data_IF_860468168053
#
_entry.id   IF_860468168053
#
_cell.length_a   1.000
_cell.length_b   1.000
_cell.length_c   1.000
_cell.angle_alpha   90.00
_cell.angle_beta   90.00
_cell.angle_gamma   90.00
#
_symmetry.space_group_name_H-M   'P 1'
#
loop_
_entity.id
_entity.type
_entity.pdbx_description
1 polymer ?
#
# COMPACT_ATOMS: atom_id res chain seq x y z
N UNK A 1 15.00 4.30 -4.76
CA UNK A 1 13.95 5.10 -4.70
C UNK A 1 13.89 6.22 -4.20
N UNK A 2 13.86 7.58 -5.13
CA UNK A 2 13.66 8.84 -4.13
C UNK A 2 12.16 9.14 -4.13
N UNK A 3 12.20 9.28 -3.01
CA UNK A 3 10.50 9.99 -3.06
C UNK A 3 10.60 11.77 -3.07
N UNK A 4 9.54 12.02 -3.80
CA UNK A 4 9.09 13.41 -4.49
C UNK A 4 8.27 14.32 -3.39
N UNK A 5 7.52 13.23 -2.84
CA UNK A 5 6.06 13.40 -1.75
C UNK A 5 5.69 12.70 -0.93
N UNK A 6 6.26 12.55 0.08
CA UNK A 6 5.53 12.23 1.32
C UNK A 6 4.82 13.63 1.98
N UNK A 7 3.64 13.80 2.56
CA UNK A 7 3.10 14.70 3.41
C UNK A 7 3.65 14.18 4.39
N UNK A 8 4.93 13.71 5.17
CA UNK A 8 5.28 13.00 6.27
C UNK A 8 4.41 14.37 7.54
N UNK A 9 3.98 13.97 8.10
CA UNK A 9 3.95 14.71 9.99
C UNK A 9 4.93 14.77 10.45
N UNK A 10 6.03 15.86 9.92
CA UNK A 10 7.44 16.21 10.27
C UNK A 10 7.51 16.01 11.48
N UNK A 11 8.26 14.62 12.30
CA UNK A 11 8.68 15.01 13.92
C UNK A 11 9.49 13.62 14.74
N UNK A 12 10.84 13.53 15.04
CA UNK A 12 10.79 12.44 15.85
C UNK A 12 10.37 12.32 17.33
N UNK A 13 9.13 12.98 17.33
CA UNK A 13 7.77 12.78 18.62
C UNK A 13 7.00 12.84 17.38
N UNK A 14 6.62 11.64 16.99
CA UNK A 14 5.48 11.14 16.14
C UNK A 14 4.81 10.69 17.52
N UNK A 15 3.82 10.77 18.35
CA UNK A 15 2.75 10.05 19.18
C UNK A 15 2.60 8.52 18.68
N UNK A 16 2.84 7.39 19.22
CA UNK A 16 2.67 5.93 18.93
C UNK A 16 1.10 6.08 18.37
N UNK A 17 -0.24 6.66 18.17
CA UNK A 17 -1.17 6.76 18.32
C UNK A 17 -1.65 7.52 16.41
N UNK A 18 -0.29 8.06 15.84
CA UNK A 18 -1.06 9.09 14.72
C UNK A 18 -1.11 7.71 14.03
N UNK A 19 -2.29 7.78 13.13
CA UNK A 19 -3.04 7.40 11.57
C UNK A 19 -2.64 8.24 10.90
N UNK A 20 -1.86 7.99 9.88
CA UNK A 20 -1.54 9.13 8.96
C UNK A 20 -1.94 8.04 7.23
N UNK A 21 -2.78 8.98 6.27
CA UNK A 21 -2.78 8.63 5.10
C UNK A 21 -2.18 9.56 3.76
N UNK A 22 -1.86 8.89 3.15
CA UNK A 22 -1.01 9.71 2.18
C UNK A 22 -1.17 9.06 0.82
N UNK A 23 -0.83 9.85 -0.30
CA UNK A 23 -0.87 9.67 -1.61
C UNK A 23 1.03 9.30 -1.79
N UNK A 24 1.32 8.02 -2.24
CA UNK A 24 2.97 8.17 -3.30
C UNK A 24 2.77 8.44 -4.35
N UNK A 25 3.82 9.12 -4.83
CA UNK A 25 4.85 8.93 -6.00
C UNK A 25 5.76 9.26 -6.05
N UNK A 26 6.28 8.55 -6.58
CA UNK A 26 8.01 8.34 -6.89
C UNK A 26 8.45 9.01 -8.28
N UNK A 27 9.75 9.13 -8.18
CA UNK A 27 10.51 10.22 -9.44
C UNK A 27 10.67 9.32 -10.66
N UNK A 28 10.69 8.31 -10.22
CA UNK A 28 10.16 7.43 -11.26
C UNK A 28 9.10 7.00 -12.16
N UNK A 29 8.06 7.88 -11.64
CA UNK A 29 6.79 7.79 -11.72
C UNK A 29 5.73 6.50 -11.49
N UNK A 30 6.69 5.88 -10.22
CA UNK A 30 5.57 4.69 -9.69
C UNK A 30 4.65 5.65 -8.61
N UNK A 31 3.44 4.76 -8.64
CA UNK A 31 2.73 5.78 -7.88
C UNK A 31 1.92 4.52 -7.09
N UNK A 32 1.85 4.35 -5.61
CA UNK A 32 0.83 3.53 -4.89
C UNK A 32 -0.58 4.64 -4.39
N UNK A 33 -1.86 3.87 -4.55
CA UNK A 33 -3.16 4.77 -4.80
C UNK A 33 -2.98 4.81 -2.93
N UNK A 34 -2.98 4.08 -1.83
CA UNK A 34 -3.21 4.43 -0.57
C UNK A 34 -1.80 3.73 -0.19
N UNK A 35 -1.01 4.84 1.18
CA UNK A 35 0.03 4.82 1.90
C UNK A 35 -0.89 4.92 3.25
N UNK A 36 -1.16 4.41 4.69
CA UNK A 36 -1.52 4.07 5.77
C UNK A 36 -0.15 3.81 6.53
N UNK A 37 0.27 5.05 7.60
CA UNK A 37 1.05 4.70 8.12
C UNK A 37 0.71 4.70 9.75
N UNK A 38 0.76 3.53 10.01
CA UNK A 38 0.48 3.05 11.67
C UNK A 38 1.91 2.29 12.09
N UNK A 39 1.52 2.88 14.00
CA UNK A 39 2.90 2.44 14.66
C UNK A 39 4.16 2.28 14.16
N UNK A 40 4.59 2.98 12.98
CA UNK A 40 5.73 3.58 12.55
C UNK A 40 6.09 2.35 11.26
N UNK A 41 5.08 1.67 10.65
CA UNK A 41 4.52 0.78 9.88
C UNK A 41 4.17 1.39 8.97
N UNK A 42 4.33 0.89 7.39
CA UNK A 42 3.50 1.07 6.26
C UNK A 42 2.61 -0.17 5.41
N UNK A 43 1.58 0.70 5.34
CA UNK A 43 0.69 -0.37 5.04
C UNK A 43 0.12 0.17 3.46
N UNK A 44 0.49 -0.34 2.17
CA UNK A 44 0.61 -0.20 1.01
C UNK A 44 -0.45 -0.70 0.18
N UNK A 45 -1.30 0.09 -0.66
CA UNK A 45 -2.21 -0.59 -1.15
C UNK A 45 -2.48 0.00 -3.05
N UNK A 46 -2.97 -0.74 -3.61
CA UNK A 46 -3.11 -0.19 -4.99
C UNK A 46 -5.00 -0.68 -4.76
N UNK A 47 -5.75 0.25 -5.36
CA UNK A 47 -7.27 0.21 -5.52
C UNK A 47 -8.02 0.46 -6.84
N UNK A 48 -8.26 -0.68 -7.38
CA UNK A 48 -9.53 -1.54 -8.61
C UNK A 48 -10.68 -1.06 -8.55
N UNK A 49 -10.98 -0.81 -8.92
CA UNK A 49 -12.60 -0.75 -9.31
C UNK A 49 -12.69 -2.25 -10.45
N UNK A 50 -11.49 -2.91 -10.70
CA UNK A 50 -12.14 -4.04 -11.85
C UNK A 50 -11.93 -5.41 -10.58
N UNK A 51 -12.75 -6.39 -11.40
CA UNK A 51 -13.18 -7.56 -10.63
C UNK A 51 -12.20 -8.86 -11.07
N UNK A 52 -11.02 -8.43 -12.25
CA UNK A 52 -9.82 -9.02 -12.53
C UNK A 52 -8.93 -8.22 -12.07
N UNK A 53 -7.66 -9.60 -11.20
CA UNK A 53 -6.35 -8.66 -10.69
C UNK A 53 -5.28 -9.31 -11.45
N UNK A 54 -4.49 -8.80 -11.75
CA UNK A 54 -3.26 -9.34 -12.72
C UNK A 54 -2.28 -9.23 -11.92
N UNK A 55 -1.02 -10.23 -12.43
CA UNK A 55 0.17 -9.87 -11.43
C UNK A 55 0.73 -8.48 -11.77
N UNK A 56 0.50 -7.67 -12.89
CA UNK A 56 1.33 -6.64 -13.28
C UNK A 56 0.15 -5.55 -12.63
N UNK A 57 -0.43 -5.50 -12.11
CA UNK A 57 -1.17 -4.68 -10.65
C UNK A 57 -0.52 -4.74 -10.00
N UNK A 58 0.60 -5.50 -9.48
CA UNK A 58 1.33 -5.33 -8.00
C UNK A 58 2.76 -4.94 -8.75
N UNK A 59 2.85 -4.06 -9.45
CA UNK A 59 4.41 -3.99 -9.61
C UNK A 59 4.92 -2.68 -9.38
N UNK A 60 4.15 -1.57 -9.20
CA UNK A 60 4.44 -0.55 -8.22
C UNK A 60 4.43 -1.03 -6.37
N UNK A 61 3.68 -1.65 -5.78
CA UNK A 61 3.65 -2.48 -4.90
C UNK A 61 5.01 -3.43 -4.94
N UNK A 62 5.37 -3.71 -5.67
CA UNK A 62 6.81 -4.80 -5.29
C UNK A 62 7.56 -4.14 -5.54
N UNK A 63 7.96 -2.79 -6.56
CA UNK A 63 9.05 -2.17 -6.62
C UNK A 63 9.16 -1.28 -4.74
N UNK A 64 8.11 -0.56 -4.60
CA UNK A 64 7.95 -0.02 -2.94
C UNK A 64 8.16 -1.39 -1.80
N UNK A 65 7.59 -2.44 -1.93
CA UNK A 65 8.35 -3.23 -0.82
C UNK A 65 10.23 -3.49 -1.19
N UNK A 66 10.84 -3.45 -2.22
CA UNK A 66 11.99 -4.00 -2.32
C UNK A 66 12.79 -2.44 -2.28
N UNK A 67 12.24 -1.64 -1.96
CA UNK A 67 12.81 0.11 -1.97
C UNK A 67 12.78 0.27 -0.10
N UNK A 68 11.81 -0.15 0.41
CA UNK A 68 11.07 0.85 1.76
C UNK A 68 11.93 -0.54 2.56
N UNK A 69 11.66 -1.96 2.10
CA UNK A 69 12.05 -3.40 2.74
C UNK A 69 11.25 -3.74 4.51
N UNK A 70 12.18 -3.20 5.83
CA UNK A 70 11.27 -3.73 6.53
C UNK A 70 10.45 -2.55 6.98
N UNK A 71 9.99 -1.42 6.62
CA UNK A 71 9.41 -0.48 6.99
C UNK A 71 7.73 -0.60 6.70
N UNK A 72 7.92 -1.64 5.06
CA UNK A 72 6.52 -2.09 4.78
C UNK A 72 5.95 -3.54 5.82
N UNK A 73 4.77 -3.20 6.53
CA UNK A 73 4.27 -4.43 6.84
C UNK A 73 3.14 -5.38 6.28
N UNK A 74 2.80 -4.52 5.49
CA UNK A 74 1.84 -5.06 4.72
C UNK A 74 1.86 -3.96 2.78
N UNK A 75 1.11 -5.19 1.97
CA UNK A 75 1.14 -4.51 1.06
C UNK A 75 0.29 -5.48 0.12
N UNK A 76 -0.85 -4.34 -0.45
CA UNK A 76 -1.96 -5.72 -1.46
C UNK A 76 -2.76 -4.44 -2.12
N UNK A 77 -3.41 -5.42 -2.81
CA UNK A 77 -4.44 -4.61 -4.02
C UNK A 77 -6.25 -5.13 -3.47
N UNK A 78 -6.61 -3.97 -3.31
CA UNK A 78 -8.15 -3.84 -2.74
C UNK A 78 -8.75 -3.58 -4.08
N UNK A 79 -10.06 -4.32 -4.56
CA UNK A 79 -10.42 -5.05 -5.33
C UNK A 79 -12.02 -5.26 -5.30
N UNK A 80 -12.71 -5.29 -6.54
CA UNK A 80 -13.94 -6.39 -7.01
C UNK A 80 -13.94 -7.50 -6.72
N UNK A 81 -12.59 -8.15 -6.86
CA UNK A 81 -12.19 -9.73 -6.87
C UNK A 81 -12.99 -10.23 -5.82
N UNK A 82 -13.10 -11.27 -5.96
CA UNK A 82 -14.30 -12.34 -4.60
C UNK A 82 -13.05 -12.97 -4.32
N UNK A 83 -13.53 -12.74 -2.68
CA UNK A 83 -12.24 -13.38 -2.48
C UNK A 83 -10.91 -12.96 -1.61
N UNK A 84 -10.31 -13.76 -1.13
CA UNK A 84 -8.54 -12.71 -0.87
C UNK A 84 -7.71 -14.44 -1.33
N UNK A 85 -6.70 -13.32 -1.53
CA UNK A 85 -5.89 -14.53 -2.64
C UNK A 85 -4.29 -13.87 -3.07
N UNK A 86 -3.31 -14.85 -2.96
CA UNK A 86 -1.85 -14.50 -3.20
C UNK A 86 -1.54 -13.78 -4.76
N UNK A 87 -1.04 -12.30 -4.68
CA UNK A 87 -0.75 -11.99 -6.11
C UNK A 87 0.40 -12.71 -6.55
N UNK A 88 1.54 -11.89 -5.84
CA UNK A 88 2.93 -12.00 -5.97
C UNK A 88 3.26 -12.69 -4.34
N UNK A 89 4.41 -12.79 -4.51
CA UNK A 89 5.40 -13.11 -2.74
C UNK A 89 5.38 -11.40 -2.24
N UNK A 90 4.45 -11.71 -0.92
CA UNK A 90 4.54 -10.49 0.46
C UNK A 90 3.57 -9.48 -0.85
N UNK A 91 2.83 -9.67 -1.42
CA UNK A 91 1.18 -8.87 -1.79
C UNK A 91 0.50 -9.84 -2.04
N UNK A 92 -0.82 -9.97 -1.57
CA UNK A 92 -2.31 -10.65 -1.47
C UNK A 92 -2.84 -8.96 -1.70
N UNK A 93 -4.26 -10.03 -2.24
CA UNK A 93 -5.30 -9.57 -2.84
C UNK A 93 -6.36 -9.27 -1.73
N UNK A 94 -7.42 -8.31 -1.21
CA UNK A 94 -8.28 -8.35 -0.56
C UNK A 94 -8.92 -7.73 -0.66
N UNK A 95 -10.19 -8.47 -0.75
CA UNK A 95 -11.96 -8.16 -1.38
C UNK A 95 -12.29 -7.26 -0.63
N UNK A 96 -13.20 -5.84 -0.83
CA UNK A 96 -13.32 -4.51 -0.26
C UNK A 96 -14.05 -5.26 0.72
N UNK A 97 -15.18 -5.87 0.40
CA UNK A 97 -16.46 -6.44 1.64
C UNK A 97 -15.58 -6.43 2.81
N UNK A 98 -14.73 -7.82 2.26
CA UNK A 98 -14.43 -8.24 3.54
C UNK A 98 -13.92 -7.26 4.28
N UNK A 99 -13.05 -5.91 4.14
CA UNK A 99 -12.58 -5.15 4.83
C UNK A 99 -13.69 -3.97 5.83
N UNK A 100 -14.84 -3.97 4.57
CA UNK A 100 -15.93 -3.24 5.35
C UNK A 100 -16.51 -4.06 6.54
N UNK A 101 -16.50 -5.50 6.54
CA UNK A 101 -17.43 -6.07 7.15
C UNK A 101 -19.37 -6.40 6.60
N UNK A 102 -19.07 -6.46 5.34
CA UNK A 102 -20.23 -6.25 4.80
C UNK A 102 -20.83 -7.74 3.75
#
# INVERSE_FOLDING_TARGET
MNLIHAVLPSGRNARPDVHSLYYLRTRDGSEIDLVHELGQKLHLFEIKAAMTVWPKHANSLGRALNGLKSSVRTAGIISRASGCFPVKKGIHHYYWKDIMGI
#
